data_IF_955550576917
#
_entry.id   IF_955550576917
#
_cell.length_a   1.000
_cell.length_b   1.000
_cell.length_c   1.000
_cell.angle_alpha   90.00
_cell.angle_beta   90.00
_cell.angle_gamma   90.00
#
_symmetry.space_group_name_H-M   'P 1'
#
loop_
_entity.id
_entity.type
_entity.pdbx_description
1 polymer ?
#
# COMPACT_ATOMS: atom_id res chain seq x y z
N UNK A 1 -1.71 7.32 23.92
CA UNK A 1 -1.04 8.02 23.17
C UNK A 1 -0.10 7.44 22.15
N UNK A 2 -1.15 7.24 21.04
CA UNK A 2 0.00 6.88 19.57
C UNK A 2 1.29 7.95 19.59
N UNK A 3 2.62 7.26 19.46
CA UNK A 3 3.60 8.34 18.87
C UNK A 3 3.39 8.40 17.71
N UNK A 4 3.37 10.37 17.03
CA UNK A 4 3.01 10.04 15.68
C UNK A 4 4.43 10.60 15.17
N UNK A 5 4.89 9.92 13.79
CA UNK A 5 5.97 10.10 13.66
C UNK A 5 6.02 11.63 12.88
N UNK A 6 7.26 12.38 12.23
CA UNK A 6 7.53 13.80 12.00
C UNK A 6 6.87 13.63 10.43
N UNK A 7 6.82 12.54 9.53
CA UNK A 7 5.97 12.38 8.29
C UNK A 7 4.72 12.66 8.51
N UNK A 8 4.44 11.53 9.29
CA UNK A 8 3.15 11.64 9.83
C UNK A 8 2.19 12.65 10.10
N UNK A 9 2.83 13.48 10.70
CA UNK A 9 2.31 15.14 11.50
C UNK A 9 2.49 16.21 10.51
N UNK A 10 3.56 15.88 8.99
CA UNK A 10 3.73 16.78 8.31
C UNK A 10 2.56 16.73 7.03
N UNK A 11 2.38 15.21 7.04
CA UNK A 11 1.21 14.61 6.12
C UNK A 11 -0.71 14.76 6.84
N UNK A 12 -0.57 15.00 7.94
CA UNK A 12 -2.04 15.84 8.28
C UNK A 12 -2.12 17.18 8.50
N UNK A 13 -0.54 17.98 8.35
CA UNK A 13 -1.08 19.17 8.29
C UNK A 13 -1.53 19.56 6.43
N UNK A 14 -1.17 18.58 5.45
CA UNK A 14 -1.29 19.17 4.44
C UNK A 14 -2.55 19.59 3.80
N UNK A 15 -2.74 20.57 3.61
CA UNK A 15 -4.01 21.47 3.05
C UNK A 15 -4.66 20.67 1.81
N UNK A 16 -4.10 20.48 0.57
CA UNK A 16 -4.15 20.05 -0.42
C UNK A 16 -3.87 18.83 -0.85
N UNK A 17 -4.71 17.54 -1.34
CA UNK A 17 -4.95 16.27 -1.73
C UNK A 17 -4.24 16.20 -3.08
N UNK A 18 -3.49 15.48 -3.37
CA UNK A 18 -3.34 15.39 -4.89
C UNK A 18 -3.73 14.63 -5.52
N UNK A 19 -3.58 14.52 -6.70
CA UNK A 19 -4.31 14.26 -7.95
C UNK A 19 -3.85 12.62 -7.83
N UNK A 20 -2.80 12.20 -7.18
CA UNK A 20 -2.41 10.42 -6.77
C UNK A 20 -3.37 10.23 -5.63
N UNK A 21 -2.79 11.08 -4.65
CA UNK A 21 -4.01 10.75 -3.38
C UNK A 21 -5.73 10.47 -3.68
N UNK A 22 -6.21 11.48 -4.43
CA UNK A 22 -7.60 11.50 -4.98
C UNK A 22 -7.84 10.34 -5.75
N UNK A 23 -6.82 9.65 -6.64
CA UNK A 23 -7.28 8.32 -7.48
C UNK A 23 -6.58 7.74 -6.51
N UNK A 24 -6.05 7.04 -5.62
CA UNK A 24 -5.89 6.34 -4.67
C UNK A 24 -7.01 5.63 -4.06
N UNK A 25 -7.24 6.88 -3.14
CA UNK A 25 -8.78 6.82 -2.16
C UNK A 25 -9.67 6.33 -3.42
N UNK A 26 -10.16 6.89 -4.33
CA UNK A 26 -10.96 6.28 -5.56
C UNK A 26 -10.82 4.26 -5.30
N UNK A 27 -9.65 4.43 -5.86
CA UNK A 27 -9.55 2.88 -6.59
C UNK A 27 -9.73 1.87 -4.82
N UNK A 28 -9.10 2.54 -3.74
CA UNK A 28 -9.65 1.92 -2.73
C UNK A 28 -11.03 1.22 -2.22
N UNK A 29 -12.15 2.66 -2.98
CA UNK A 29 -13.14 2.25 -2.60
C UNK A 29 -13.79 1.43 -3.70
N UNK A 30 -13.55 1.48 -4.97
CA UNK A 30 -14.29 0.66 -6.23
C UNK A 30 -13.40 -0.84 -5.83
N UNK A 31 -12.15 -1.15 -5.53
CA UNK A 31 -11.70 -2.56 -5.67
C UNK A 31 -12.62 -3.41 -4.81
N UNK A 32 -12.90 -4.39 -4.77
CA UNK A 32 -13.45 -5.46 -3.93
C UNK A 32 -12.69 -5.78 -3.08
N UNK A 33 -11.65 -5.21 -2.31
CA UNK A 33 -10.69 -6.09 -1.56
C UNK A 33 -10.46 -7.46 -0.82
N UNK A 34 -11.65 -7.90 -0.43
CA UNK A 34 -12.02 -8.87 0.92
C UNK A 34 -12.32 -9.96 -0.10
N UNK A 35 -12.63 -9.79 -1.26
CA UNK A 35 -13.16 -10.87 -2.17
C UNK A 35 -12.13 -11.73 -3.08
N UNK A 36 -11.17 -10.32 -3.60
CA UNK A 36 -9.81 -10.64 -4.40
C UNK A 36 -8.69 -11.32 -3.32
N UNK A 37 -8.85 -10.51 -1.61
CA UNK A 37 -8.02 -11.71 -0.65
C UNK A 37 -8.59 -12.78 -0.36
N UNK A 38 -9.62 -13.06 -0.07
CA UNK A 38 -10.08 -14.46 -0.28
C UNK A 38 -10.18 -15.56 -1.41
N UNK A 39 -9.99 -14.86 -2.52
CA UNK A 39 -9.54 -15.93 -3.85
C UNK A 39 -7.55 -15.88 -3.66
N UNK A 40 -7.24 -14.97 -3.10
CA UNK A 40 -5.80 -15.44 -3.41
C UNK A 40 -4.88 -16.29 -2.11
N UNK A 41 -5.75 -15.70 -0.65
CA UNK A 41 -5.25 -15.85 0.74
C UNK A 41 -4.90 -18.02 0.09
N UNK A 42 -5.57 -18.55 -0.40
CA UNK A 42 -5.18 -20.20 -0.89
C UNK A 42 -3.81 -20.25 -1.13
N UNK A 43 -2.98 -19.64 -1.81
CA UNK A 43 -1.90 -19.71 -2.83
C UNK A 43 -1.06 -18.99 -2.07
N UNK A 44 -1.41 -17.81 -0.97
CA UNK A 44 -0.27 -16.96 -0.15
C UNK A 44 0.29 -17.25 0.73
N UNK A 45 1.58 -17.45 0.05
CA UNK A 45 2.88 -18.22 1.48
C UNK A 45 2.53 -17.47 2.85
N UNK A 46 2.32 -19.16 3.91
CA UNK A 46 2.14 -18.81 5.34
C UNK A 46 3.51 -18.31 6.33
N UNK A 47 4.77 -18.29 5.45
CA UNK A 47 5.79 -18.57 6.07
C UNK A 47 5.89 -20.08 6.80
N UNK A 48 6.72 -20.70 6.33
CA UNK A 48 7.87 -22.29 7.35
C UNK A 48 8.88 -21.75 7.58
N UNK A 49 9.56 -21.34 7.11
CA UNK A 49 10.86 -20.82 7.32
C UNK A 49 11.49 -19.40 6.90
N UNK A 50 12.56 -18.75 7.62
CA UNK A 50 12.56 -17.73 7.09
C UNK A 50 12.34 -16.42 7.69
N UNK A 51 12.16 -15.20 6.87
CA UNK A 51 11.74 -13.68 7.08
C UNK A 51 10.74 -13.67 6.75
N UNK A 52 9.31 -13.87 7.68
CA UNK A 52 7.79 -14.01 7.24
C UNK A 52 7.28 -12.33 6.09
N UNK A 53 6.68 -13.75 5.24
CA UNK A 53 6.32 -13.00 4.23
C UNK A 53 5.51 -11.62 4.76
N UNK A 54 5.26 -10.55 3.96
CA UNK A 54 4.56 -9.13 4.51
C UNK A 54 3.14 -9.67 3.97
N UNK A 55 2.10 -9.23 4.95
CA UNK A 55 0.71 -9.33 5.05
C UNK A 55 0.20 -8.87 3.93
N UNK A 56 -0.69 -10.20 3.61
CA UNK A 56 -1.37 -10.53 2.07
C UNK A 56 -2.04 -9.09 1.53
N UNK A 57 -3.19 -8.27 2.79
CA UNK A 57 -3.12 -7.33 2.77
C UNK A 57 -2.61 -6.11 1.77
N UNK A 58 -1.59 -5.67 2.37
CA UNK A 58 -0.18 -4.80 2.03
C UNK A 58 0.20 -5.57 0.44
N UNK A 59 1.07 -6.47 0.30
CA UNK A 59 1.42 -7.10 -0.86
C UNK A 59 0.23 -6.56 -2.23
N UNK A 60 -1.23 -7.53 -1.92
CA UNK A 60 -1.96 -7.24 -3.01
C UNK A 60 -2.44 -5.55 -3.04
N UNK A 61 -2.38 -4.76 -2.51
CA UNK A 61 -2.13 -3.08 -2.99
C UNK A 61 -0.92 -2.39 -3.65
N UNK A 62 0.10 -3.55 -3.08
CA UNK A 62 1.05 -3.03 -3.80
C UNK A 62 1.47 -3.36 -5.26
N UNK A 63 0.72 -4.41 -5.75
CA UNK A 63 0.74 -4.92 -6.70
C UNK A 63 -0.25 -4.48 -7.54
N UNK A 64 -1.56 -4.22 -7.08
CA UNK A 64 -2.51 -3.40 -7.94
C UNK A 64 -1.40 -2.06 -7.70
N UNK A 65 -0.94 -1.03 -7.12
CA UNK A 65 -0.14 -0.27 -7.70
C UNK A 65 1.24 -0.12 -8.50
N UNK A 66 1.46 -1.28 -9.04
CA UNK A 66 2.29 -1.92 -9.82
C UNK A 66 1.95 -1.65 -11.26
N UNK A 67 0.42 -1.95 -11.27
CA UNK A 67 -0.43 -1.95 -12.32
C UNK A 67 -0.84 -1.08 -12.41
N UNK A 68 -1.02 0.09 -12.22
CA UNK A 68 -1.93 1.27 -11.83
C UNK A 68 -0.83 2.14 -12.47
N UNK A 69 0.02 1.99 -12.36
CA UNK A 69 1.30 3.12 -12.78
C UNK A 69 2.22 2.22 -13.77
N UNK A 70 1.93 1.35 -13.88
CA UNK A 70 3.09 0.24 -15.01
C UNK A 70 4.77 0.53 -14.41
N UNK A 71 4.71 0.54 -12.96
CA UNK A 71 6.00 0.06 -11.96
C UNK A 71 6.64 -1.50 -11.69
N UNK A 72 7.87 -0.98 -12.33
CA UNK A 72 8.63 -2.85 -11.78
C UNK A 72 8.49 -2.83 -10.77
N UNK A 73 9.45 -4.25 -10.26
CA UNK A 73 9.19 -4.37 -8.51
C UNK A 73 10.02 -3.59 -7.97
N UNK A 74 11.27 -3.00 -8.57
CA UNK A 74 12.38 -2.13 -8.10
C UNK A 74 11.97 -0.90 -7.71
N UNK A 75 11.03 -0.24 -9.06
CA UNK A 75 10.18 1.10 -9.09
C UNK A 75 9.49 1.44 -8.18
N UNK A 76 8.65 0.33 -7.78
CA UNK A 76 7.73 -0.01 -6.44
C UNK A 76 8.12 0.07 -5.30
N UNK A 77 9.55 -0.53 -4.89
CA UNK A 77 10.21 -0.22 -3.87
C UNK A 77 10.73 1.08 -3.50
N UNK A 78 11.04 1.60 -4.53
CA UNK A 78 11.83 2.74 -4.44
C UNK A 78 10.55 3.74 -4.23
N UNK A 79 9.35 4.21 -4.83
CA UNK A 79 7.94 4.96 -4.64
C UNK A 79 7.50 4.72 -3.44
N UNK A 80 7.47 2.93 -2.70
CA UNK A 80 6.95 3.28 -1.39
C UNK A 80 7.94 4.09 -0.32
N UNK A 81 9.31 4.58 0.03
CA UNK A 81 10.15 4.99 0.43
C UNK A 81 9.77 6.14 0.27
N UNK A 82 9.93 6.62 -1.04
CA UNK A 82 9.73 8.15 -1.26
C UNK A 82 8.02 9.22 -1.36
N UNK A 83 7.42 8.00 -1.63
CA UNK A 83 5.98 8.62 -1.76
C UNK A 83 5.22 7.96 -0.38
N UNK A 84 4.98 9.15 0.22
CA UNK A 84 4.08 8.79 1.77
C UNK A 84 2.23 8.72 1.14
N UNK A 85 1.67 9.10 0.29
CA UNK A 85 0.67 8.37 -0.49
C UNK A 85 0.28 6.99 -0.96
N UNK A 86 1.58 6.06 -1.50
CA UNK A 86 1.59 5.27 -1.69
C UNK A 86 1.82 4.23 -0.68
N UNK A 87 2.88 4.72 0.39
CA UNK A 87 3.00 3.63 1.74
C UNK A 87 2.04 3.78 2.09
N UNK A 88 1.21 4.68 2.48
CA UNK A 88 -0.10 4.84 2.98
C UNK A 88 -1.56 3.74 2.61
N UNK A 89 -1.42 3.90 0.77
CA UNK A 89 -2.33 3.11 0.56
C UNK A 89 -1.60 1.43 0.42
N UNK A 90 -0.75 1.78 0.42
CA UNK A 90 -0.64 0.42 0.68
C UNK A 90 -0.39 -0.55 2.08
N UNK A 91 -0.88 0.30 3.21
CA UNK A 91 -1.20 0.05 4.54
C UNK A 91 0.26 -0.20 5.64
N UNK A 92 1.46 0.63 4.93
CA UNK A 92 2.49 0.39 5.77
C UNK A 92 2.95 1.40 6.56
N UNK A 93 3.44 1.70 7.46
CA UNK A 93 3.53 2.48 8.26
C UNK A 93 5.13 2.70 8.76
#
# INVERSE_FOLDING_TARGET
>A
MDQITFSEAEYQTKKRKTRREIFLERMDKLIPWKQLEKKVARYYPKGRNGRPPYPLPAMLRVHCMQLFYNLSDPAMEDALYEIESMRHFAGLK
#
